data_IF_951703586342
#
_entry.id   IF_951703586342
#
_cell.length_a   1.000
_cell.length_b   1.000
_cell.length_c   1.000
_cell.angle_alpha   90.00
_cell.angle_beta   90.00
_cell.angle_gamma   90.00
#
_symmetry.space_group_name_H-M   'P 1'
#
loop_
_entity.id
_entity.type
_entity.pdbx_description
1 polymer ?
#
# COMPACT_ATOMS: atom_id res chain seq x y z
N UNK A 1 -6.31 -10.43 18.42
CA UNK A 1 -7.39 -11.32 18.10
C UNK A 1 -6.82 -12.84 17.79
N UNK A 2 -6.84 -14.32 17.64
CA UNK A 2 -6.68 -15.38 17.71
C UNK A 2 -6.64 -15.57 15.67
N UNK A 3 -5.67 -16.00 14.72
CA UNK A 3 -5.76 -16.47 13.75
C UNK A 3 -6.80 -17.17 13.34
N UNK A 4 -7.72 -17.83 14.05
CA UNK A 4 -9.16 -18.53 13.96
C UNK A 4 -10.14 -17.87 13.64
N UNK A 5 -10.09 -16.60 14.54
CA UNK A 5 -11.48 -15.80 14.32
C UNK A 5 -11.15 -14.85 13.16
N UNK A 6 -9.72 -14.41 12.24
CA UNK A 6 -9.46 -14.12 11.51
C UNK A 6 -9.89 -14.59 10.51
N UNK A 7 -9.84 -16.04 10.29
CA UNK A 7 -9.89 -16.72 8.96
C UNK A 7 -11.73 -16.68 9.37
N UNK A 8 -12.31 -16.54 9.95
CA UNK A 8 -13.91 -17.05 10.05
C UNK A 8 -14.22 -15.68 9.42
N UNK A 9 -13.82 -14.82 9.95
CA UNK A 9 -14.45 -13.55 9.37
C UNK A 9 -13.92 -13.36 7.81
N UNK A 10 -12.73 -13.42 7.17
CA UNK A 10 -12.62 -13.81 5.96
C UNK A 10 -13.48 -14.58 5.14
N UNK A 11 -13.69 -15.69 5.71
CA UNK A 11 -14.41 -16.77 5.03
C UNK A 11 -16.00 -16.28 4.84
N UNK A 12 -16.43 -15.66 6.02
CA UNK A 12 -17.85 -15.15 6.03
C UNK A 12 -18.09 -13.65 4.72
N UNK A 13 -16.94 -12.85 5.05
CA UNK A 13 -17.22 -12.26 3.87
C UNK A 13 -16.72 -12.31 2.88
N UNK A 14 -15.79 -13.26 2.37
CA UNK A 14 -16.02 -14.35 0.97
C UNK A 14 -17.25 -14.75 0.88
N UNK A 15 -18.04 -15.20 1.42
CA UNK A 15 -19.11 -16.06 1.40
C UNK A 15 -20.35 -15.09 0.94
N UNK A 16 -20.25 -13.60 1.49
CA UNK A 16 -20.96 -12.79 0.51
C UNK A 16 -20.78 -12.75 -0.96
N UNK A 17 -19.75 -12.41 -1.12
CA UNK A 17 -19.73 -12.79 -2.58
C UNK A 17 -20.32 -13.40 -3.28
N UNK A 18 -20.08 -14.67 -2.88
CA UNK A 18 -21.02 -16.11 -3.33
C UNK A 18 -22.54 -16.07 -3.37
N UNK A 19 -22.96 -15.46 -2.38
CA UNK A 19 -24.15 -15.58 -1.60
C UNK A 19 -24.94 -14.41 -2.44
N UNK A 20 -24.50 -13.50 -2.71
CA UNK A 20 -25.24 -12.13 -3.11
C UNK A 20 -24.34 -11.53 -4.58
N UNK A 21 -23.28 -11.61 -5.04
CA UNK A 21 -22.65 -11.37 -6.71
C UNK A 21 -22.52 -12.54 -7.59
N UNK A 22 -22.92 -13.34 -7.46
CA UNK A 22 -22.84 -14.35 -8.32
C UNK A 22 -23.03 -14.38 -9.38
N UNK A 23 -24.34 -14.12 -9.42
CA UNK A 23 -25.09 -13.88 -10.32
C UNK A 23 -25.15 -12.64 -11.41
N UNK A 24 -24.80 -11.93 -10.50
CA UNK A 24 -24.17 -9.95 -11.18
C UNK A 24 -23.34 -9.80 -11.64
N UNK A 25 -21.86 -10.32 -11.28
CA UNK A 25 -20.53 -10.10 -11.33
C UNK A 25 -20.13 -11.22 -12.11
N UNK A 26 -19.21 -11.20 -12.86
CA UNK A 26 -18.30 -12.10 -13.12
C UNK A 26 -17.29 -12.14 -11.90
N UNK A 27 -16.54 -13.50 -11.00
CA UNK A 27 -15.72 -13.54 -10.04
C UNK A 27 -15.01 -12.74 -10.28
N UNK A 28 -13.81 -12.10 -11.15
CA UNK A 28 -12.92 -10.97 -10.88
C UNK A 28 -13.30 -9.98 -10.98
N UNK A 29 -14.91 -9.99 -10.55
CA UNK A 29 -15.20 -8.59 -10.20
C UNK A 29 -16.02 -8.53 -8.80
N UNK A 30 -15.82 -9.50 -8.16
CA UNK A 30 -16.33 -9.30 -7.13
C UNK A 30 -15.52 -8.17 -6.08
N UNK A 31 -14.10 -8.14 -6.10
CA UNK A 31 -13.29 -7.12 -5.52
C UNK A 31 -13.85 -5.90 -5.28
N UNK A 32 -14.75 -5.42 -6.67
CA UNK A 32 -14.60 -4.30 -6.89
C UNK A 32 -16.06 -3.80 -6.15
N UNK A 33 -16.85 -4.71 -5.89
CA UNK A 33 -18.19 -4.32 -4.92
C UNK A 33 -17.65 -5.11 -3.40
N UNK A 34 -17.19 -6.29 -3.06
CA UNK A 34 -16.48 -6.63 -1.46
C UNK A 34 -15.63 -5.40 -0.49
N UNK A 35 -14.39 -5.49 -1.62
CA UNK A 35 -13.43 -4.44 -0.65
C UNK A 35 -13.86 -3.20 -0.01
N UNK A 36 -14.53 -2.46 -0.93
CA UNK A 36 -15.49 -1.14 -1.06
C UNK A 36 -15.93 -1.43 0.13
N UNK A 37 -17.25 -2.34 -0.05
CA UNK A 37 -18.57 -2.55 1.68
C UNK A 37 -17.38 -2.92 2.48
N UNK A 38 -16.27 -3.81 2.56
CA UNK A 38 -15.47 -4.33 3.83
C UNK A 38 -14.73 -2.50 4.43
N UNK A 39 -14.36 -1.94 4.08
CA UNK A 39 -13.93 -0.57 3.76
C UNK A 39 -15.25 0.28 4.87
N UNK A 40 -16.30 0.50 3.79
CA UNK A 40 -17.22 1.25 4.21
C UNK A 40 -17.75 0.78 5.82
N UNK A 41 -18.08 -0.58 5.79
CA UNK A 41 -18.39 -0.94 7.27
C UNK A 41 -17.75 -0.95 8.38
N UNK A 42 -16.58 -0.93 7.56
CA UNK A 42 -15.35 -0.35 8.98
C UNK A 42 -15.35 0.92 9.45
N UNK A 43 -15.35 1.54 8.28
CA UNK A 43 -15.67 3.25 9.02
C UNK A 43 -16.92 3.50 9.66
N UNK A 44 -17.85 3.18 8.97
CA UNK A 44 -18.75 3.21 9.92
C UNK A 44 -19.23 3.16 11.02
N UNK A 45 -18.64 1.50 11.31
CA UNK A 45 -18.68 1.05 12.52
C UNK A 45 -17.89 2.08 13.64
N UNK A 46 -16.45 2.53 12.99
CA UNK A 46 -15.78 3.22 14.18
C UNK A 46 -16.59 4.67 14.25
N UNK A 47 -17.01 5.19 13.30
CA UNK A 47 -17.77 6.53 13.35
C UNK A 47 -19.34 6.17 14.04
N UNK A 48 -19.96 5.17 14.10
CA UNK A 48 -21.20 4.92 14.74
C UNK A 48 -21.24 5.83 16.37
N UNK A 49 -20.79 5.68 16.98
CA UNK A 49 -20.64 6.32 18.57
C UNK A 49 -20.71 7.58 18.22
N UNK A 50 -19.36 8.29 17.55
CA UNK A 50 -19.07 10.15 16.94
C UNK A 50 -20.23 10.38 16.56
N UNK A 51 -21.22 9.82 15.21
CA UNK A 51 -21.87 10.31 14.26
C UNK A 51 -23.10 11.54 14.31
N UNK A 52 -23.48 11.73 15.90
CA UNK A 52 -24.39 13.01 16.23
C UNK A 52 -23.61 14.24 16.83
N UNK A 53 -22.25 13.30 17.24
CA UNK A 53 -21.23 14.83 17.65
C UNK A 53 -21.13 15.73 16.31
N UNK A 54 -21.23 14.91 15.22
CA UNK A 54 -20.31 15.35 13.40
C UNK A 54 -21.52 15.95 13.09
N UNK A 55 -22.77 15.53 13.22
CA UNK A 55 -24.09 16.01 12.56
C UNK A 55 -24.24 17.42 13.43
N UNK A 56 -24.21 17.72 14.89
CA UNK A 56 -24.41 18.55 15.25
C UNK A 56 -23.15 19.61 15.36
N UNK A 57 -22.00 19.81 14.89
CA UNK A 57 -20.81 20.37 14.48
C UNK A 57 -21.02 20.76 13.54
N UNK A 58 -21.64 19.85 12.17
CA UNK A 58 -21.94 20.37 10.95
C UNK A 58 -22.50 21.55 10.91
N UNK A 59 -23.88 21.52 11.59
CA UNK A 59 -24.57 22.06 11.49
C UNK A 59 -23.96 23.49 12.48
N UNK A 60 -23.43 23.34 13.24
CA UNK A 60 -23.33 24.46 13.86
C UNK A 60 -22.21 25.56 12.80
N UNK A 61 -21.40 24.44 11.78
CA UNK A 61 -20.50 25.13 11.11
C UNK A 61 -21.37 25.89 10.08
N UNK A 62 -22.49 24.92 9.56
CA UNK A 62 -22.97 25.60 8.29
C UNK A 62 -23.96 27.07 8.65
N UNK A 63 -24.35 26.90 10.50
CA UNK A 63 -25.12 28.00 10.47
C UNK A 63 -24.23 29.05 10.95
N UNK A 64 -23.32 29.22 11.17
CA UNK A 64 -21.77 29.86 11.05
C UNK A 64 -21.45 30.88 9.79
N UNK A 65 -21.55 29.92 8.71
CA UNK A 65 -21.10 30.25 7.40
C UNK A 65 -19.71 30.01 7.32
N UNK A 66 -19.66 28.77 8.33
CA UNK A 66 -17.89 28.42 8.16
C UNK A 66 -17.29 27.60 7.13
N UNK A 67 -16.32 28.14 5.97
CA UNK A 67 -16.36 27.17 4.57
C UNK A 67 -15.01 25.48 5.44
N UNK A 68 -14.20 26.11 5.85
CA UNK A 68 -13.00 25.21 6.03
C UNK A 68 -13.64 24.16 7.31
N UNK A 69 -14.12 23.27 7.08
CA UNK A 69 -14.97 22.44 8.16
C UNK A 69 -14.02 21.21 8.80
N UNK A 70 -13.11 20.79 8.06
CA UNK A 70 -12.75 19.49 7.92
C UNK A 70 -12.00 19.18 9.02
N UNK A 71 -10.99 19.66 9.80
CA UNK A 71 -10.24 19.71 10.78
C UNK A 71 -11.33 19.55 12.35
N UNK A 72 -12.02 20.49 12.06
CA UNK A 72 -13.43 20.37 13.35
C UNK A 72 -13.85 19.38 13.08
N UNK A 73 -14.38 18.48 12.07
CA UNK A 73 -15.66 17.20 12.15
C UNK A 73 -14.59 16.74 12.27
N UNK A 74 -13.65 16.26 11.74
CA UNK A 74 -12.09 15.25 12.23
C UNK A 74 -12.26 15.09 13.95
N UNK A 75 -12.35 16.59 14.51
CA UNK A 75 -11.90 16.35 16.00
C UNK A 75 -13.33 15.95 16.95
N UNK A 76 -14.38 16.55 16.13
CA UNK A 76 -15.71 15.62 16.99
C UNK A 76 -15.96 14.38 16.39
N UNK A 77 -15.60 13.72 15.15
CA UNK A 77 -15.51 12.08 14.93
C UNK A 77 -14.24 11.87 15.89
N UNK A 78 -13.41 12.11 16.32
CA UNK A 78 -12.30 11.66 16.77
C UNK A 78 -11.46 10.38 16.33
N UNK A 79 -11.17 10.85 14.83
CA UNK A 79 -10.79 10.52 13.84
C UNK A 79 -10.35 11.16 12.79
N UNK A 80 -9.27 10.53 11.78
CA UNK A 80 -8.85 11.43 10.74
C UNK A 80 -9.64 11.70 9.24
N UNK A 81 -11.08 10.78 9.75
CA UNK A 81 -11.97 10.85 8.75
C UNK A 81 -13.82 11.09 9.47
N UNK A 82 -14.36 11.49 8.80
CA UNK A 82 -16.12 11.25 9.05
C UNK A 82 -16.95 11.49 8.14
N UNK A 83 -18.34 11.27 8.81
CA UNK A 83 -19.32 11.12 7.79
C UNK A 83 -20.61 12.03 8.15
N UNK A 84 -21.01 12.52 7.60
CA UNK A 84 -22.20 14.26 7.62
C UNK A 84 -23.01 13.67 7.22
N UNK A 85 -23.43 12.21 6.56
CA UNK A 85 -24.65 12.03 6.76
C UNK A 85 -25.58 11.40 7.56
N UNK A 86 -26.85 11.80 7.77
CA UNK A 86 -27.36 11.31 8.74
C UNK A 86 -27.97 10.14 8.72
N UNK A 87 -27.26 8.83 7.97
CA UNK A 87 -27.46 7.77 7.93
C UNK A 87 -26.14 6.97 8.44
N UNK A 88 -26.49 5.80 8.65
CA UNK A 88 -25.41 4.80 9.40
C UNK A 88 -25.86 3.68 7.99
N UNK A 89 -24.81 2.79 7.89
CA UNK A 89 -24.58 1.70 7.05
C UNK A 89 -26.14 0.72 8.20
N UNK A 90 -26.29 0.80 9.64
CA UNK A 90 -27.33 0.23 9.60
C UNK A 90 -28.70 0.62 9.88
N UNK A 91 -28.92 2.00 9.56
CA UNK A 91 -30.16 2.34 8.88
C UNK A 91 -30.69 1.95 7.52
N UNK A 92 -29.87 1.91 6.58
CA UNK A 92 -30.10 1.21 5.74
C UNK A 92 -29.96 -0.12 5.23
N UNK A 93 -30.36 -1.03 6.53
CA UNK A 93 -31.33 -1.96 6.26
C UNK A 93 -32.47 -2.22 6.33
N UNK A 94 -33.12 -3.21 5.26
CA UNK A 94 -34.22 -3.98 5.07
C UNK A 94 -35.53 -2.75 4.77
N UNK A 95 -34.99 -1.50 3.27
CA UNK A 95 -35.84 -0.47 3.09
C UNK A 95 -36.95 -1.16 1.89
N UNK A 96 -38.09 -1.32 2.06
CA UNK A 96 -39.08 -1.99 1.03
C UNK A 96 -39.22 -0.85 -0.01
N UNK A 97 -38.62 0.22 -0.07
CA UNK A 97 -38.47 0.73 -1.51
C UNK A 97 -37.00 1.01 -2.33
N UNK A 98 -36.82 0.33 -3.15
CA UNK A 98 -34.99 0.08 -3.94
C UNK A 98 -34.56 1.49 -4.43
N UNK A 99 -35.47 2.27 -4.85
CA UNK A 99 -34.89 3.45 -4.87
C UNK A 99 -34.78 4.64 -4.50
N UNK A 100 -35.55 4.27 -3.35
CA UNK A 100 -35.28 4.88 -1.92
C UNK A 100 -34.15 4.61 -1.57
N UNK A 101 -33.73 3.53 -0.80
CA UNK A 101 -32.35 2.47 -0.83
C UNK A 101 -31.22 3.01 -1.43
N UNK A 102 -31.51 3.33 -2.71
CA UNK A 102 -30.30 3.72 -3.70
C UNK A 102 -30.21 5.02 -3.33
N UNK A 103 -30.90 6.35 -3.14
CA UNK A 103 -30.80 7.38 -3.08
C UNK A 103 -30.14 7.84 -1.44
N UNK A 104 -30.77 6.79 -0.79
CA UNK A 104 -30.04 6.82 0.76
C UNK A 104 -29.04 6.50 1.09
N UNK A 105 -28.53 5.48 0.39
CA UNK A 105 -27.13 4.52 0.65
C UNK A 105 -26.74 5.63 -0.81
N UNK A 106 -26.71 6.37 -1.72
CA UNK A 106 -25.87 7.47 -2.27
C UNK A 106 -25.30 8.66 -1.70
N UNK A 107 -26.59 9.21 -0.50
CA UNK A 107 -26.21 10.17 0.34
C UNK A 107 -25.34 10.19 1.61
N UNK A 108 -25.75 8.27 1.79
CA UNK A 108 -24.59 7.83 2.73
C UNK A 108 -22.57 8.15 2.19
N UNK A 109 -23.03 7.55 0.82
CA UNK A 109 -21.73 7.66 0.62
C UNK A 109 -20.85 9.41 0.35
N UNK A 110 -22.29 10.37 0.21
CA UNK A 110 -21.90 11.64 -0.20
C UNK A 110 -21.36 12.28 1.14
N UNK A 111 -21.66 11.96 2.37
CA UNK A 111 -21.23 12.39 3.49
C UNK A 111 -19.91 12.30 4.06
N UNK A 112 -19.01 11.18 3.37
CA UNK A 112 -17.85 11.14 3.84
C UNK A 112 -17.04 12.39 3.82
N UNK A 113 -15.79 11.99 3.82
CA UNK A 113 -14.74 12.94 4.15
C UNK A 113 -13.91 12.83 2.54
N UNK A 114 -13.19 14.10 2.29
CA UNK A 114 -12.46 13.85 1.07
C UNK A 114 -11.75 12.92 0.99
N UNK A 115 -11.04 12.83 1.78
CA UNK A 115 -10.03 11.17 1.99
C UNK A 115 -10.60 10.07 1.83
N UNK A 116 -11.92 9.95 1.92
CA UNK A 116 -12.73 8.75 1.84
C UNK A 116 -13.37 8.58 0.44
N UNK A 117 -13.65 10.06 0.15
CA UNK A 117 -14.09 10.24 -1.25
C UNK A 117 -13.04 9.38 -2.40
N UNK A 118 -11.87 10.01 -2.23
CA UNK A 118 -10.54 9.78 -3.24
C UNK A 118 -10.21 7.50 -2.85
N UNK A 119 -10.78 7.51 -2.05
CA UNK A 119 -10.52 5.69 -1.93
C UNK A 119 -11.79 5.55 -2.44
N UNK A 120 -13.35 5.74 -2.84
CA UNK A 120 -14.28 5.48 -3.21
C UNK A 120 -14.50 5.61 -4.62
N UNK A 121 -13.90 6.78 -5.40
CA UNK A 121 -13.77 7.34 -6.48
C UNK A 121 -12.63 6.33 -7.25
N UNK A 122 -11.57 5.99 -6.39
CA UNK A 122 -10.37 4.99 -7.51
C UNK A 122 -10.87 3.94 -7.38
N UNK A 123 -11.76 3.44 -6.05
CA UNK A 123 -12.55 2.16 -6.38
C UNK A 123 -13.67 2.15 -7.69
N UNK A 124 -14.43 2.90 -7.61
CA UNK A 124 -15.11 3.18 -9.06
C UNK A 124 -16.49 2.76 -8.14
N UNK A 125 -16.46 2.38 -7.14
CA UNK A 125 -17.73 1.88 -6.27
C UNK A 125 -18.75 2.23 -6.50
N UNK A 126 -19.02 3.58 -6.72
CA UNK A 126 -20.40 4.26 -7.35
C UNK A 126 -21.17 3.47 -8.33
N UNK A 127 -20.07 3.30 -9.45
CA UNK A 127 -20.74 3.13 -10.45
C UNK A 127 -21.03 1.12 -10.20
N UNK A 128 -20.95 0.83 -9.06
CA UNK A 128 -21.71 -0.29 -9.11
C UNK A 128 -23.04 -0.47 -8.78
N UNK A 129 -23.33 0.56 -8.29
CA UNK A 129 -24.75 0.83 -7.54
C UNK A 129 -25.32 0.55 -8.18
N UNK A 130 -25.96 1.08 -9.70
CA UNK A 130 -26.92 0.90 -10.21
C UNK A 130 -27.15 -0.55 -10.70
N UNK A 131 -26.23 -1.08 -10.80
CA UNK A 131 -26.47 -2.61 -11.10
C UNK A 131 -27.15 -3.23 -10.27
N UNK A 132 -26.58 -3.28 -8.25
CA UNK A 132 -26.83 -3.96 -7.19
C UNK A 132 -28.37 -3.25 -7.15
N UNK A 133 -29.16 -2.14 -7.27
CA UNK A 133 -29.88 -1.78 -6.98
C UNK A 133 -31.09 -2.21 -7.93
N UNK A 134 -30.85 -2.44 -9.13
CA UNK A 134 -31.76 -2.94 -10.11
C UNK A 134 -31.65 -4.45 -9.89
N UNK A 135 -30.96 -5.01 -9.60
CA UNK A 135 -31.07 -6.58 -9.25
C UNK A 135 -31.24 -6.69 -7.99
N UNK A 136 -32.40 -6.04 -7.19
CA UNK A 136 -32.65 -6.08 -5.43
C UNK A 136 -31.43 -6.47 -4.39
N UNK A 137 -30.06 -6.14 -4.81
CA UNK A 137 -28.80 -7.25 -3.70
C UNK A 137 -28.60 -6.12 -3.16
N UNK A 138 -28.23 -4.49 -3.39
CA UNK A 138 -28.04 -3.80 -2.29
C UNK A 138 -28.10 -3.64 -0.60
N UNK A 139 -29.40 -4.05 -0.60
CA UNK A 139 -30.27 -3.93 0.55
C UNK A 139 -29.57 -5.31 1.14
N UNK A 140 -29.59 -6.66 0.22
CA UNK A 140 -29.17 -7.72 0.92
C UNK A 140 -27.37 -7.55 1.13
N UNK A 141 -27.07 -7.04 0.22
CA UNK A 141 -25.43 -6.48 0.78
C UNK A 141 -25.15 -5.85 2.12
N UNK A 142 -26.08 -4.91 2.29
CA UNK A 142 -26.20 -4.00 3.55
C UNK A 142 -26.40 -4.51 4.63
N UNK A 143 -27.27 -5.83 4.67
CA UNK A 143 -27.84 -6.91 5.93
C UNK A 143 -26.66 -7.35 5.95
N UNK A 144 -25.89 -8.26 4.88
CA UNK A 144 -24.56 -9.32 5.26
C UNK A 144 -23.51 -8.41 5.95
N UNK A 145 -23.11 -7.29 5.71
CA UNK A 145 -22.09 -6.44 6.03
C UNK A 145 -22.37 -6.12 7.63
N UNK A 146 -23.81 -5.87 7.94
CA UNK A 146 -24.23 -5.25 9.33
C UNK A 146 -24.71 -6.80 9.99
N UNK A 147 -24.36 -8.15 9.49
CA UNK A 147 -24.71 -9.22 10.17
C UNK A 147 -23.99 -8.95 11.62
N UNK A 148 -24.38 -9.56 12.59
CA UNK A 148 -24.10 -9.66 14.20
C UNK A 148 -23.24 -10.74 14.32
N UNK A 149 -23.18 -11.85 13.15
CA UNK A 149 -21.96 -13.18 13.02
C UNK A 149 -21.04 -12.68 12.84
N UNK A 150 -20.55 -11.18 12.61
CA UNK A 150 -19.21 -10.46 12.05
C UNK A 150 -19.08 -9.34 13.30
N UNK A 151 -17.96 -9.31 13.77
CA UNK A 151 -17.70 -7.63 14.16
C UNK A 151 -15.99 -7.05 13.27
N UNK A 152 -16.47 -6.16 12.61
CA UNK A 152 -15.22 -4.85 12.10
C UNK A 152 -15.60 -3.78 12.90
N UNK A 153 -16.08 -3.46 14.24
CA UNK A 153 -15.81 -2.46 15.00
C UNK A 153 -14.82 -2.50 15.66
N UNK A 154 -13.72 -1.81 16.48
CA UNK A 154 -13.35 -1.34 17.62
C UNK A 154 -13.65 -1.98 18.86
N UNK A 155 -15.26 -2.00 19.21
CA UNK A 155 -16.00 -2.33 19.87
C UNK A 155 -16.64 -3.68 20.50
N UNK A 156 -16.34 -4.55 21.53
CA UNK A 156 -16.92 -6.14 21.38
C UNK A 156 -18.51 -5.83 21.26
N UNK A 157 -18.95 -6.96 20.72
CA UNK A 157 -20.41 -7.62 20.64
C UNK A 157 -20.64 -8.05 22.04
N UNK A 158 -21.51 -7.40 22.51
CA UNK A 158 -22.30 -8.68 23.56
C UNK A 158 -23.36 -9.10 23.84
N UNK A 159 -23.57 -10.77 24.41
CA UNK A 159 -24.88 -11.02 24.46
C UNK A 159 -25.39 -9.82 25.95
N UNK A 160 -26.91 -10.72 25.59
CA UNK A 160 -27.83 -9.62 26.31
C UNK A 160 -27.58 -10.11 27.85
N UNK A 161 -26.29 -11.15 28.44
CA UNK A 161 -25.67 -11.35 29.69
C UNK A 161 -24.88 -10.69 30.08
N UNK A 162 -24.46 -10.08 29.34
CA UNK A 162 -22.91 -8.99 29.12
C UNK A 162 -21.68 -9.74 28.86
N UNK A 163 -21.69 -11.22 28.34
CA UNK A 163 -20.31 -11.57 27.82
C UNK A 163 -20.04 -11.53 26.65
N UNK A 164 -19.01 -11.32 26.46
CA UNK A 164 -18.33 -11.02 24.99
C UNK A 164 -18.76 -12.08 23.94
N UNK A 165 -19.58 -12.08 22.93
CA UNK A 165 -20.03 -12.71 21.92
C UNK A 165 -19.28 -12.32 20.78
N UNK A 166 -18.45 -11.57 20.31
CA UNK A 166 -17.37 -11.49 19.62
C UNK A 166 -16.79 -10.04 20.13
N UNK A 167 -15.10 -10.81 20.33
CA UNK A 167 -14.45 -9.64 20.71
C UNK A 167 -14.26 -8.36 19.81
N UNK A 168 -13.55 -7.34 20.10
CA UNK A 168 -13.21 -5.58 19.45
C UNK A 168 -12.28 -6.40 18.53
N UNK A 169 -12.45 -5.88 17.39
CA UNK A 169 -11.74 -5.68 16.06
C UNK A 169 -10.82 -4.23 16.28
N UNK A 170 -9.64 -4.72 16.97
CA UNK A 170 -8.53 -3.14 16.97
C UNK A 170 -7.92 -2.93 15.43
N UNK A 171 -7.04 -1.85 15.45
CA UNK A 171 -7.05 -1.41 13.82
C UNK A 171 -5.93 -2.95 13.14
N UNK A 172 -4.45 -3.41 13.93
CA UNK A 172 -4.27 -3.97 13.24
C UNK A 172 -4.97 -5.29 13.06
N UNK A 173 -5.98 -6.08 13.63
CA UNK A 173 -6.57 -6.83 13.29
C UNK A 173 -7.13 -7.21 12.16
N UNK A 174 -8.19 -5.66 12.27
CA UNK A 174 -8.43 -5.19 11.39
C UNK A 174 -7.71 -5.08 9.52
N UNK A 175 -6.71 -5.03 9.69
CA UNK A 175 -5.69 -4.94 8.75
C UNK A 175 -5.49 -6.34 8.07
N UNK A 176 -5.08 -7.15 8.97
CA UNK A 176 -5.45 -7.95 8.67
C UNK A 176 -6.20 -9.08 8.09
N UNK A 177 -6.94 -8.74 8.31
CA UNK A 177 -8.31 -9.73 8.16
C UNK A 177 -8.69 -8.74 5.88
N UNK A 178 -8.24 -7.22 6.07
CA UNK A 178 -8.49 -6.49 4.95
C UNK A 178 -7.40 -7.24 3.73
N UNK A 179 -6.41 -7.63 4.43
CA UNK A 179 -5.08 -7.97 3.39
C UNK A 179 -5.48 -9.09 3.24
N UNK A 180 -5.92 -10.03 3.88
CA UNK A 180 -6.19 -11.77 3.67
C UNK A 180 -7.11 -11.91 2.50
N UNK A 181 -8.08 -10.49 2.70
CA UNK A 181 -9.17 -11.06 2.04
C UNK A 181 -8.87 -10.31 0.15
N UNK A 182 -7.98 -9.81 -0.02
CA UNK A 182 -6.68 -8.44 -0.75
C UNK A 182 -6.13 -9.91 -1.31
N UNK A 183 -5.18 -10.70 -0.60
CA UNK A 183 -4.53 -11.95 -0.81
C UNK A 183 -5.30 -12.63 -1.46
N UNK A 184 -6.36 -13.35 -1.05
CA UNK A 184 -7.49 -14.57 -1.61
C UNK A 184 -8.11 -13.84 -3.06
N UNK A 185 -8.50 -12.72 -3.10
CA UNK A 185 -8.96 -11.65 -4.45
C UNK A 185 -7.80 -12.72 -5.42
N UNK A 186 -6.61 -11.81 -5.31
CA UNK A 186 -5.39 -11.41 -6.35
C UNK A 186 -5.17 -13.14 -6.39
N UNK A 187 -5.27 -14.13 -5.67
CA UNK A 187 -4.85 -15.47 -5.95
C UNK A 187 -6.15 -15.75 -7.07
N UNK A 188 -6.92 -15.76 -6.61
CA UNK A 188 -8.04 -16.15 -7.66
C UNK A 188 -8.07 -15.71 -9.05
N UNK A 189 -7.63 -14.37 -9.12
CA UNK A 189 -7.74 -13.54 -10.38
C UNK A 189 -6.52 -13.99 -11.20
N UNK A 190 -5.59 -14.75 -10.95
CA UNK A 190 -4.50 -14.98 -11.83
C UNK A 190 -3.86 -13.87 -12.51
N UNK A 191 -3.77 -12.63 -11.78
CA UNK A 191 -2.86 -11.32 -12.55
C UNK A 191 -1.76 -11.62 -12.42
N UNK A 192 -1.12 -10.47 -13.66
CA UNK A 192 0.36 -10.94 -13.77
C UNK A 192 1.49 -10.79 -12.28
N UNK A 193 2.26 -11.71 -11.77
CA UNK A 193 3.30 -11.49 -11.57
C UNK A 193 4.32 -10.73 -10.98
N UNK A 194 4.07 -10.12 -10.06
CA UNK A 194 4.72 -9.09 -8.87
C UNK A 194 4.73 -7.57 -8.65
N UNK A 195 2.97 -7.19 -9.44
CA UNK A 195 2.80 -5.41 -9.40
C UNK A 195 1.37 -5.41 -8.03
N UNK A 196 1.09 -6.38 -7.71
CA UNK A 196 0.05 -6.06 -6.82
C UNK A 196 0.05 -6.47 -5.66
N UNK A 197 1.17 -7.72 -5.67
CA UNK A 197 1.31 -8.30 -3.92
C UNK A 197 2.65 -9.26 -3.96
N UNK A 198 3.60 -8.48 -2.95
CA UNK A 198 4.74 -9.18 -2.62
C UNK A 198 4.66 -10.11 -1.54
N UNK A 199 5.26 -11.36 -1.52
CA UNK A 199 4.83 -12.04 -0.39
C UNK A 199 5.29 -11.93 0.92
N UNK A 200 5.19 -12.14 2.38
CA UNK A 200 5.60 -11.22 3.45
C UNK A 200 7.19 -12.35 3.87
N UNK A 201 7.60 -12.95 3.53
CA UNK A 201 8.46 -13.66 3.71
C UNK A 201 9.60 -12.85 3.18
N UNK A 202 9.16 -12.49 1.72
CA UNK A 202 10.50 -11.60 0.75
C UNK A 202 10.31 -10.04 1.60
N UNK A 203 9.19 -9.76 2.06
CA UNK A 203 9.36 -8.27 2.44
C UNK A 203 10.11 -8.25 3.60
N UNK A 204 9.57 -9.26 4.54
CA UNK A 204 10.64 -9.49 5.71
C UNK A 204 11.75 -9.60 5.58
N UNK A 205 12.59 -10.10 4.48
CA UNK A 205 13.67 -10.34 4.34
C UNK A 205 14.19 -8.85 3.55
N UNK A 206 13.39 -8.45 3.06
CA UNK A 206 14.06 -7.35 2.36
C UNK A 206 14.32 -6.09 3.80
N UNK A 207 13.38 -5.62 4.51
CA UNK A 207 12.80 -4.93 5.93
C UNK A 207 14.46 -5.03 6.59
N UNK A 208 14.71 -6.61 7.06
CA UNK A 208 16.01 -7.09 7.61
C UNK A 208 17.11 -6.75 6.88
N UNK A 209 17.51 -6.74 5.91
CA UNK A 209 18.43 -6.27 5.24
C UNK A 209 18.41 -5.43 5.08
N UNK A 210 17.33 -4.21 5.36
CA UNK A 210 17.83 -2.89 5.55
C UNK A 210 17.78 -2.36 7.11
N UNK A 211 17.69 -3.09 7.69
CA UNK A 211 17.69 -2.59 9.63
C UNK A 211 18.72 -3.34 10.36
N UNK A 212 18.82 -4.43 10.22
CA UNK A 212 19.93 -5.34 10.63
C UNK A 212 20.90 -4.78 11.19
N UNK A 213 21.22 -4.16 10.36
CA UNK A 213 23.08 -3.69 10.05
C UNK A 213 22.87 -2.09 10.80
N UNK A 214 21.91 -1.46 10.98
CA UNK A 214 22.04 -0.18 11.85
C UNK A 214 20.84 -0.92 13.13
N UNK A 215 20.48 -1.89 13.31
CA UNK A 215 19.88 -1.97 14.36
C UNK A 215 20.28 -1.33 15.74
N UNK A 216 21.42 -1.44 16.31
CA UNK A 216 22.25 -0.60 17.11
C UNK A 216 22.08 0.78 17.12
N UNK A 217 21.98 1.30 16.11
CA UNK A 217 22.17 2.89 15.90
C UNK A 217 20.69 3.31 15.71
N UNK A 218 19.67 3.10 15.58
CA UNK A 218 18.31 3.17 15.53
C UNK A 218 17.99 3.71 16.86
N UNK A 219 17.68 5.14 16.83
CA UNK A 219 17.38 5.85 17.73
C UNK A 219 16.16 6.68 17.95
N UNK A 220 15.26 6.93 19.41
CA UNK A 220 14.40 7.83 19.76
C UNK A 220 13.94 8.51 18.56
N UNK A 221 13.14 9.01 17.72
CA UNK A 221 12.90 9.94 16.42
C UNK A 221 12.23 9.11 15.68
N UNK A 222 11.62 10.44 14.56
CA UNK A 222 11.02 10.19 13.08
C UNK A 222 12.05 9.53 12.03
N UNK A 223 11.22 8.50 11.35
CA UNK A 223 11.89 8.18 9.80
C UNK A 223 10.72 8.11 9.39
N UNK A 224 11.10 8.57 7.75
CA UNK A 224 10.39 8.63 6.55
C UNK A 224 10.73 7.65 6.14
N UNK A 225 9.82 6.59 5.39
CA UNK A 225 9.82 5.20 4.62
C UNK A 225 8.94 5.22 3.26
N UNK A 226 9.65 5.07 2.18
CA UNK A 226 9.01 5.21 0.89
C UNK A 226 8.99 3.88 -0.09
N UNK A 227 8.12 3.66 -0.79
CA UNK A 227 8.05 2.98 -1.55
C UNK A 227 7.08 3.32 -3.14
N UNK A 228 7.78 3.72 -3.80
CA UNK A 228 7.33 4.52 -5.63
C UNK A 228 7.16 3.35 -6.28
N UNK A 229 6.35 1.92 -5.40
CA UNK A 229 5.35 1.13 -6.40
C UNK A 229 4.57 0.52 -5.43
N UNK A 230 4.02 1.17 -4.40
CA UNK A 230 3.90 0.70 -3.34
C UNK A 230 2.60 -0.59 -2.99
N UNK A 231 2.00 -0.93 -4.29
CA UNK A 231 0.85 -1.58 -4.55
C UNK A 231 -0.40 -1.66 -3.13
N UNK A 232 -0.74 -2.67 -2.60
CA UNK A 232 -1.22 -2.07 -1.60
C UNK A 232 -0.96 -1.84 0.15
N UNK A 233 0.35 -1.54 -0.07
CA UNK A 233 1.06 -0.90 1.28
C UNK A 233 1.48 -1.84 2.31
N UNK A 234 1.47 -2.99 1.73
CA UNK A 234 1.79 -4.25 2.69
C UNK A 234 3.28 -4.07 2.93
N UNK A 235 4.48 -3.80 1.92
CA UNK A 235 5.96 -3.31 2.04
C UNK A 235 5.86 -2.35 3.50
N UNK A 236 5.63 -1.15 3.18
CA UNK A 236 5.76 -0.02 3.99
C UNK A 236 5.32 -0.67 5.25
N UNK A 237 4.09 -1.52 5.71
CA UNK A 237 3.89 -1.75 7.20
C UNK A 237 4.41 -2.54 7.80
N UNK A 238 4.77 -3.35 6.75
CA UNK A 238 6.02 -4.49 7.80
C UNK A 238 6.90 -4.00 7.83
N UNK A 239 7.51 -2.99 7.10
CA UNK A 239 9.17 -2.04 7.04
C UNK A 239 8.80 -1.55 8.50
N UNK A 240 7.88 -0.83 9.01
CA UNK A 240 7.14 0.18 10.32
C UNK A 240 7.53 -1.22 11.46
N UNK A 241 6.66 -1.91 11.09
CA UNK A 241 6.82 -3.10 12.39
C UNK A 241 8.33 -3.40 12.53
N UNK A 242 9.11 -4.14 11.45
CA UNK A 242 10.14 -4.49 11.63
C UNK A 242 10.92 -3.24 12.28
N UNK A 243 11.05 -1.90 11.49
CA UNK A 243 11.92 -0.97 12.48
C UNK A 243 11.61 -0.86 13.52
N UNK A 244 10.14 -0.75 14.18
CA UNK A 244 9.97 -0.76 15.50
C UNK A 244 10.13 -1.66 16.28
N UNK A 245 10.02 -2.87 16.11
CA UNK A 245 10.86 -4.09 16.83
C UNK A 245 12.05 -4.29 17.04
N UNK A 246 12.89 -4.27 16.08
CA UNK A 246 14.12 -4.01 16.18
C UNK A 246 14.67 -2.99 17.26
N UNK A 247 14.37 -1.34 17.07
CA UNK A 247 14.40 -0.62 18.16
C UNK A 247 13.95 -0.83 19.66
N UNK A 248 13.18 -1.59 19.53
CA UNK A 248 12.65 -1.98 20.90
C UNK A 248 13.58 -3.34 21.56
N UNK A 249 14.12 -4.07 20.67
CA UNK A 249 14.98 -5.03 21.09
C UNK A 249 15.98 -4.05 21.48
N UNK A 250 16.91 -3.09 20.63
CA UNK A 250 17.90 -2.66 20.95
C UNK A 250 17.91 -1.41 22.38
N UNK A 251 17.37 -1.22 22.38
CA UNK A 251 15.97 -0.31 24.04
C UNK A 251 15.81 -1.51 25.32
N UNK A 252 16.10 -2.62 25.18
CA UNK A 252 16.17 -3.33 25.97
C UNK A 252 14.55 -3.74 26.54
N UNK A 253 13.53 -4.32 25.69
CA UNK A 253 12.28 -4.40 25.18
C UNK A 253 11.23 -3.38 25.65
N UNK A 254 11.93 -2.22 26.31
CA UNK A 254 11.23 -0.84 26.02
C UNK A 254 10.70 -0.35 24.89
N UNK A 255 9.41 1.11 25.25
CA UNK A 255 9.39 1.68 23.90
C UNK A 255 10.47 2.67 23.40
N UNK A 256 10.47 2.58 22.15
CA UNK A 256 11.60 2.62 21.59
C UNK A 256 11.41 4.17 21.35
N UNK A 257 10.58 5.13 21.51
CA UNK A 257 10.23 6.36 20.76
C UNK A 257 10.25 6.70 19.21
N UNK A 258 10.37 5.60 18.47
CA UNK A 258 10.21 5.51 17.20
C UNK A 258 8.83 5.86 16.57
N UNK A 259 8.64 6.72 16.19
CA UNK A 259 8.01 7.57 15.19
C UNK A 259 8.38 6.55 13.55
N UNK A 260 7.43 6.54 12.97
CA UNK A 260 7.53 6.58 11.01
C UNK A 260 6.19 7.18 10.60
N UNK A 261 7.04 7.66 9.65
CA UNK A 261 6.29 8.49 8.10
C UNK A 261 6.06 7.16 6.88
N UNK A 262 4.97 6.64 6.41
CA UNK A 262 4.87 6.15 5.42
C UNK A 262 4.62 6.87 4.37
N UNK A 263 5.57 6.77 3.05
CA UNK A 263 4.99 7.64 1.89
C UNK A 263 5.08 6.52 0.55
N UNK A 264 3.82 6.41 -0.05
CA UNK A 264 3.87 5.66 -0.83
C UNK A 264 3.19 6.14 -2.42
N UNK A 265 3.55 5.70 -3.18
CA UNK A 265 3.11 5.79 -4.94
C UNK A 265 2.25 4.78 -5.71
N UNK A 266 1.52 4.51 -5.94
CA UNK A 266 0.47 3.59 -6.92
C UNK A 266 -0.48 3.91 -8.30
N UNK A 267 0.56 3.85 -9.01
CA UNK A 267 -0.30 4.11 -10.63
C UNK A 267 -1.32 2.93 -10.65
N UNK A 268 -1.40 2.01 -10.44
CA UNK A 268 -3.28 1.34 -10.42
C UNK A 268 -4.44 1.92 -9.59
N UNK A 269 -5.19 2.46 -9.78
CA UNK A 269 -6.68 2.93 -9.10
C UNK A 269 -6.82 2.34 -7.73
N UNK A 270 -7.27 1.05 -8.25
CA UNK A 270 -8.09 0.40 -7.54
C UNK A 270 -6.83 -0.48 -6.20
N UNK A 271 -5.81 -0.44 -6.76
CA UNK A 271 -4.56 -0.62 -5.56
C UNK A 271 -4.51 0.32 -4.77
N UNK A 272 -4.02 1.53 -5.40
CA UNK A 272 -4.00 2.34 -4.43
C UNK A 272 -4.84 2.63 -3.20
N UNK A 273 -6.27 2.46 -3.75
CA UNK A 273 -7.62 2.58 -2.78
C UNK A 273 -7.34 1.63 -1.91
N UNK A 274 -7.10 0.74 -2.06
CA UNK A 274 -6.43 -0.24 -1.50
C UNK A 274 -5.65 0.20 -0.11
N UNK A 275 -4.50 0.42 -0.33
CA UNK A 275 -3.58 1.07 0.51
C UNK A 275 -3.97 2.25 1.26
N UNK A 276 -4.61 3.02 0.41
CA UNK A 276 -5.29 3.86 1.13
C UNK A 276 -5.88 3.70 2.30
N UNK A 277 -6.62 2.94 1.68
CA UNK A 277 -7.75 2.66 3.03
C UNK A 277 -7.28 1.73 3.67
N UNK A 278 -6.13 1.15 3.59
CA UNK A 278 -5.57 0.20 4.71
C UNK A 278 -5.05 0.72 5.70
N UNK A 279 -3.80 1.67 5.07
CA UNK A 279 -3.63 2.80 6.16
C UNK A 279 -4.29 4.23 6.86
N UNK A 280 -5.92 4.10 6.43
CA UNK A 280 -6.91 4.82 7.13
C UNK A 280 -7.10 3.89 8.64
N UNK A 281 -7.31 2.42 8.16
CA UNK A 281 -7.72 1.34 8.87
C UNK A 281 -7.03 1.11 9.95
N UNK A 282 -6.04 1.25 9.92
CA UNK A 282 -5.03 1.00 10.80
C UNK A 282 -5.11 1.89 11.98
N UNK A 283 -5.41 3.47 11.71
CA UNK A 283 -5.23 4.71 12.28
C UNK A 283 -4.51 5.30 12.21
N UNK A 284 -3.65 5.51 11.27
CA UNK A 284 -2.74 6.17 11.01
C UNK A 284 -3.17 7.46 10.13
N UNK A 285 -4.02 8.35 9.96
CA UNK A 285 -4.80 9.32 8.84
C UNK A 285 -3.47 10.38 8.67
N UNK A 286 -2.33 10.37 8.84
CA UNK A 286 -1.46 11.42 8.61
C UNK A 286 -0.73 10.23 7.10
N UNK A 287 -0.59 9.22 7.84
CA UNK A 287 -0.15 7.87 6.43
C UNK A 287 -0.51 7.81 5.27
N UNK A 288 -2.12 8.14 5.80
CA UNK A 288 -3.41 7.50 4.58
C UNK A 288 -2.90 9.05 3.34
N UNK A 289 -2.64 9.83 3.81
CA UNK A 289 -2.64 11.50 2.91
C UNK A 289 -1.15 11.26 2.73
N UNK A 290 -0.25 10.20 3.14
CA UNK A 290 0.91 10.39 2.13
C UNK A 290 1.09 9.24 1.45
N UNK A 291 -0.06 8.57 0.86
CA UNK A 291 -0.47 7.67 0.30
C UNK A 291 -0.65 8.51 -1.27
N UNK A 292 -0.27 8.46 -3.14
CA UNK A 292 -0.44 8.79 -3.77
C UNK A 292 -0.82 7.92 -4.85
N UNK A 293 -1.95 8.52 -5.37
CA UNK A 293 -1.87 7.53 -6.55
C UNK A 293 -3.57 7.15 -7.28
N UNK A 294 -3.20 6.67 -8.80
CA UNK A 294 -4.08 6.56 -9.69
C UNK A 294 -3.58 6.90 -11.14
N UNK A 295 -4.60 6.56 -11.93
CA UNK A 295 -4.24 6.45 -13.35
C UNK A 295 -2.81 7.75 -13.78
N UNK A 296 -3.43 8.91 -13.57
CA UNK A 296 -2.34 9.91 -13.84
C UNK A 296 -0.80 10.08 -12.48
N UNK A 297 -1.21 8.97 -11.79
CA UNK A 297 0.66 9.24 -10.32
C UNK A 297 1.39 8.13 -10.92
N UNK A 298 1.78 8.25 -12.63
CA UNK A 298 2.90 7.32 -12.60
C UNK A 298 4.35 7.20 -12.04
N UNK A 299 5.17 7.23 -11.16
CA UNK A 299 5.97 7.26 -10.50
C UNK A 299 7.62 7.82 -11.31
N UNK A 300 7.33 7.04 -12.36
CA UNK A 300 8.18 7.73 -13.35
C UNK A 300 8.25 9.01 -13.81
N UNK A 301 6.83 9.52 -14.38
CA UNK A 301 6.16 10.46 -15.01
C UNK A 301 6.06 11.63 -14.49
N UNK A 302 5.10 11.32 -13.12
CA UNK A 302 4.57 12.25 -11.97
C UNK A 302 5.02 11.56 -10.98
N UNK A 303 6.00 11.87 -10.51
CA UNK A 303 6.98 12.17 -9.04
C UNK A 303 5.98 12.83 -8.42
N UNK A 304 5.26 11.72 -6.91
CA UNK A 304 4.61 12.61 -6.34
C UNK A 304 5.37 13.18 -4.83
N UNK A 305 6.51 13.08 -4.95
CA UNK A 305 7.99 13.31 -3.77
C UNK A 305 9.02 13.20 -4.58
N UNK A 306 9.15 14.58 -5.81
CA UNK A 306 10.40 14.87 -6.57
C UNK A 306 11.34 15.41 -5.68
N UNK A 307 10.77 16.55 -4.73
CA UNK A 307 11.97 17.19 -3.91
C UNK A 307 12.10 16.43 -2.48
N UNK A 308 11.31 15.66 -2.11
CA UNK A 308 11.44 14.27 -1.18
C UNK A 308 12.86 13.68 -0.81
N UNK A 309 13.42 13.10 0.52
CA UNK A 309 14.43 12.41 0.59
C UNK A 309 13.76 11.70 1.53
N UNK A 310 14.36 10.53 1.86
CA UNK A 310 13.81 9.60 2.50
C UNK A 310 15.08 8.67 3.36
N UNK A 311 14.70 8.47 4.79
CA UNK A 311 15.92 7.33 5.46
C UNK A 311 15.88 5.88 4.82
N UNK A 312 14.63 5.32 4.69
CA UNK A 312 14.33 4.07 3.91
C UNK A 312 13.78 3.75 3.62
N UNK A 313 14.01 3.00 2.36
CA UNK A 313 13.11 3.20 0.55
C UNK A 313 13.07 1.61 0.56
N UNK A 314 12.01 0.65 0.07
CA UNK A 314 11.37 -0.37 -0.37
C UNK A 314 10.93 -0.32 -1.40
N UNK A 315 10.93 -1.28 -2.53
CA UNK A 315 9.82 -1.20 -3.92
C UNK A 315 9.98 -2.99 -4.50
N UNK A 316 8.94 -3.36 -4.63
CA UNK A 316 8.98 -3.90 -6.07
C UNK A 316 8.37 -3.71 -6.67
N UNK A 317 8.84 -2.98 -7.83
CA UNK A 317 8.28 -2.60 -9.37
C UNK A 317 8.22 -3.45 -10.00
N UNK A 318 7.00 -3.40 -11.21
CA UNK A 318 7.08 -4.41 -12.28
C UNK A 318 8.28 -4.35 -13.09
N UNK A 319 8.15 -5.96 -13.77
CA UNK A 319 9.56 -6.58 -13.88
C UNK A 319 9.08 -6.76 -15.65
N UNK A 320 10.03 -5.62 -16.06
CA UNK A 320 10.73 -5.71 -17.74
C UNK A 320 9.78 -5.13 -18.10
N UNK A 321 8.23 -3.96 -18.11
CA UNK A 321 7.61 -2.86 -18.32
C UNK A 321 8.13 -2.09 -19.13
N UNK A 322 7.21 -2.04 -20.33
CA UNK A 322 7.45 -0.67 -21.34
C UNK A 322 7.04 0.47 -20.34
N UNK A 323 7.77 1.42 -20.32
CA UNK A 323 7.53 2.68 -20.02
C UNK A 323 7.18 3.66 -20.88
N UNK A 324 6.92 3.09 -22.10
CA UNK A 324 6.68 4.46 -23.35
C UNK A 324 5.85 5.54 -22.60
N UNK A 325 4.97 5.30 -22.09
CA UNK A 325 4.13 6.20 -22.20
C UNK A 325 4.48 7.79 -20.93
N UNK A 326 5.17 6.88 -19.96
CA UNK A 326 5.94 7.91 -19.33
C UNK A 326 7.04 8.67 -20.22
N UNK A 327 8.09 7.66 -20.71
CA UNK A 327 8.52 8.90 -21.78
C UNK A 327 7.88 9.97 -22.60
N UNK A 328 6.63 9.34 -23.45
CA UNK A 328 6.64 10.47 -24.19
C UNK A 328 6.13 11.62 -23.40
N UNK A 329 5.51 11.37 -21.83
CA UNK A 329 4.95 12.69 -20.99
C UNK A 329 5.92 13.27 -20.41
N UNK A 330 7.26 12.75 -20.34
CA UNK A 330 8.65 13.74 -19.86
C UNK A 330 9.02 13.91 -20.96
N UNK A 331 8.65 13.38 -22.42
CA UNK A 331 9.89 14.00 -23.28
C UNK A 331 8.92 13.82 -24.60
N UNK A 332 7.90 15.10 -24.46
CA UNK A 332 7.16 15.36 -25.58
C UNK A 332 7.49 15.41 -27.01
N UNK A 333 8.83 15.69 -27.40
CA UNK A 333 9.70 15.58 -28.90
C UNK A 333 10.22 14.25 -28.33
N UNK A 334 9.23 13.01 -28.50
CA UNK A 334 9.63 12.06 -28.63
C UNK A 334 10.98 11.15 -28.85
N UNK A 335 12.08 12.17 -28.25
CA UNK A 335 13.87 11.88 -28.28
C UNK A 335 13.84 12.19 -27.02
N UNK A 336 14.51 11.01 -26.78
CA UNK A 336 15.14 10.24 -25.33
C UNK A 336 16.64 11.09 -24.96
N UNK A 337 17.25 11.80 -25.79
CA UNK A 337 18.09 12.19 -25.59
C UNK A 337 18.07 14.10 -25.25
N UNK A 338 16.91 14.21 -25.21
CA UNK A 338 15.83 15.48 -25.19
C UNK A 338 15.16 15.74 -23.21
N UNK A 339 15.35 14.36 -22.69
CA UNK A 339 14.96 14.35 -21.37
C UNK A 339 15.77 14.71 -20.58
N UNK A 340 15.14 16.12 -19.33
CA UNK A 340 15.69 16.80 -18.72
C UNK A 340 15.44 16.59 -16.83
N UNK A 341 14.86 15.76 -16.62
CA UNK A 341 14.62 14.98 -15.42
C UNK A 341 16.03 14.73 -14.73
N UNK A 342 16.44 15.38 -13.50
CA UNK A 342 17.41 15.70 -12.73
C UNK A 342 17.51 14.11 -11.89
N UNK A 343 16.71 13.52 -12.03
CA UNK A 343 16.31 11.84 -11.71
C UNK A 343 16.91 11.25 -12.45
N UNK A 344 17.12 11.04 -14.09
CA UNK A 344 17.43 10.71 -14.98
C UNK A 344 18.88 11.27 -15.80
N UNK A 345 19.13 12.73 -15.61
CA UNK A 345 20.29 13.29 -16.31
C UNK A 345 20.42 14.10 -15.00
N UNK A 346 22.01 13.02 -15.06
CA UNK A 346 22.62 13.36 -13.53
C UNK A 346 24.38 14.14 -13.98
N UNK A 347 24.67 14.70 -13.14
CA UNK A 347 26.37 14.75 -13.05
C UNK A 347 26.62 13.63 -12.28
N UNK A 348 28.01 12.96 -13.46
CA UNK A 348 28.63 11.71 -12.64
C UNK A 348 29.97 11.16 -13.77
N UNK A 349 31.13 11.07 -12.39
CA UNK A 349 32.47 11.06 -12.92
C UNK A 349 33.17 11.84 -13.62
N UNK A 350 32.39 13.46 -13.86
CA UNK A 350 33.05 14.55 -14.76
C UNK A 350 32.10 14.64 -16.09
N UNK A 351 31.01 14.11 -15.91
CA UNK A 351 29.96 14.19 -16.83
C UNK A 351 29.10 14.87 -16.54
N UNK A 352 28.13 16.41 -17.18
CA UNK A 352 27.44 16.54 -16.05
C UNK A 352 26.30 16.68 -17.22
N UNK A 353 25.96 15.49 -17.77
CA UNK A 353 24.77 15.35 -18.70
C UNK A 353 24.89 13.94 -18.95
N UNK A 354 25.63 13.39 -18.08
CA UNK A 354 25.15 11.49 -17.87
C UNK A 354 23.74 10.85 -17.77
N UNK A 355 23.56 10.04 -18.71
CA UNK A 355 22.26 9.39 -19.12
C UNK A 355 21.79 8.39 -18.57
N UNK A 356 20.90 8.04 -17.54
CA UNK A 356 20.59 6.58 -16.61
C UNK A 356 19.32 6.16 -17.55
N UNK A 357 18.54 6.74 -18.60
CA UNK A 357 17.51 6.66 -19.38
C UNK A 357 17.68 5.41 -19.71
N UNK A 358 17.17 4.19 -19.19
CA UNK A 358 16.56 3.05 -20.05
C UNK A 358 16.09 2.99 -21.56
N UNK A 359 16.27 1.84 -22.35
CA UNK A 359 15.51 1.46 -23.29
C UNK A 359 13.75 1.58 -22.45
N UNK A 360 13.21 2.10 -23.53
CA UNK A 360 11.57 1.95 -23.37
C UNK A 360 10.63 0.85 -22.98
N UNK A 361 11.24 -0.20 -23.62
CA UNK A 361 10.45 -1.69 -23.18
C UNK A 361 10.93 -2.20 -21.66
N UNK A 362 11.85 -1.52 -20.95
CA UNK A 362 12.25 -1.82 -19.56
C UNK A 362 12.10 -0.86 -18.50
N UNK A 363 11.71 -0.33 -17.62
CA UNK A 363 11.46 0.56 -16.74
C UNK A 363 12.20 0.39 -15.41
N UNK A 364 12.70 -0.89 -15.02
CA UNK A 364 12.73 -1.48 -14.32
C UNK A 364 13.96 -0.71 -13.28
N UNK A 365 14.88 -0.91 -13.95
CA UNK A 365 16.04 0.12 -13.29
C UNK A 365 15.82 1.85 -12.84
N UNK A 366 15.08 2.34 -13.93
CA UNK A 366 14.21 3.37 -13.76
C UNK A 366 13.77 3.81 -12.38
N UNK A 367 13.23 2.91 -12.03
CA UNK A 367 12.45 2.80 -10.31
C UNK A 367 13.72 2.87 -9.46
N UNK A 368 14.47 1.92 -9.56
CA UNK A 368 16.01 2.44 -9.04
C UNK A 368 16.88 3.35 -8.62
N UNK A 369 16.76 4.12 -9.59
CA UNK A 369 17.58 5.33 -9.92
C UNK A 369 16.87 6.71 -9.18
N UNK A 370 15.41 6.24 -9.15
CA UNK A 370 14.16 6.97 -8.61
C UNK A 370 14.47 7.39 -7.27
N UNK A 371 14.85 6.14 -6.71
CA UNK A 371 15.17 6.07 -5.39
C UNK A 371 16.15 6.18 -4.96
N UNK A 372 17.36 6.25 -5.27
CA UNK A 372 18.48 6.97 -5.69
C UNK A 372 18.71 7.92 -5.27
N UNK A 373 18.27 8.87 -6.20
CA UNK A 373 17.91 10.33 -6.60
C UNK A 373 17.25 10.62 -4.78
N UNK A 374 16.45 10.21 -4.30
CA UNK A 374 15.71 10.50 -3.20
C UNK A 374 16.95 9.96 -1.85
N UNK A 375 17.77 9.78 -2.01
CA UNK A 375 18.71 9.49 -0.35
C UNK A 375 19.13 10.33 0.15
N UNK A 376 18.50 10.39 1.51
CA UNK A 376 19.14 11.04 2.59
C UNK A 376 20.47 11.22 2.70
N UNK A 377 21.25 12.48 2.62
CA UNK A 377 22.66 12.53 2.95
C UNK A 377 23.06 12.96 4.22
N UNK A 378 22.32 13.76 4.45
CA UNK A 378 22.28 14.76 5.93
C UNK A 378 22.19 13.86 6.87
N UNK A 379 21.58 13.07 7.02
CA UNK A 379 21.61 11.72 8.31
C UNK A 379 22.67 11.22 9.12
N UNK A 380 22.80 10.68 10.14
CA UNK A 380 23.97 9.97 10.43
C UNK A 380 23.89 8.35 9.83
N UNK A 381 22.87 7.84 9.82
CA UNK A 381 22.01 6.59 8.90
C UNK A 381 22.18 7.03 7.95
N UNK A 382 22.15 7.80 6.83
CA UNK A 382 21.87 8.18 5.94
C UNK A 382 20.44 7.42 5.12
N UNK A 383 20.69 6.77 3.70
CA UNK A 383 19.12 5.75 3.34
C UNK A 383 19.75 4.38 2.99
N UNK A 384 19.06 3.63 3.44
CA UNK A 384 18.99 2.69 3.47
C UNK A 384 17.69 1.74 2.26
N UNK A 385 18.37 0.78 1.10
CA UNK A 385 17.24 0.66 -0.19
C UNK A 385 17.33 -0.66 -0.26
N UNK A 386 15.85 -1.89 -0.46
CA UNK A 386 16.11 -2.64 -0.87
C UNK A 386 14.93 -2.88 -1.58
N UNK A 387 15.61 -3.13 -3.41
CA UNK A 387 14.86 -2.85 -4.64
C UNK A 387 14.48 -4.44 -4.96
N UNK A 388 13.30 -5.62 -5.36
CA UNK A 388 13.27 -6.38 -6.12
C UNK A 388 13.48 -6.55 -7.59
N UNK A 389 14.25 -6.97 -7.87
CA UNK A 389 14.69 -7.39 -9.30
C UNK A 389 14.54 -8.36 -10.04
N UNK A 390 14.37 -8.55 -11.75
CA UNK A 390 14.89 -9.43 -12.52
C UNK A 390 16.22 -9.98 -12.55
N UNK A 391 16.10 -10.76 -13.12
CA UNK A 391 17.76 -11.13 -13.72
C UNK A 391 18.27 -10.13 -14.75
N UNK A 392 17.06 -9.32 -15.24
CA UNK A 392 17.61 -8.22 -16.77
C UNK A 392 18.41 -7.32 -15.66
N UNK A 393 18.21 -6.73 -14.49
CA UNK A 393 19.11 -6.11 -13.59
C UNK A 393 20.58 -5.68 -13.80
N UNK A 394 20.77 -7.26 -13.47
CA UNK A 394 22.42 -7.72 -13.88
C UNK A 394 23.25 -7.58 -14.92
N UNK A 395 22.76 -7.74 -16.12
CA UNK A 395 23.69 -7.83 -17.03
C UNK A 395 22.95 -7.14 -18.46
N UNK A 396 21.49 -6.20 -18.43
CA UNK A 396 20.90 -5.51 -19.64
C UNK A 396 21.81 -4.53 -19.57
N UNK A 397 22.22 -4.07 -21.02
CA UNK A 397 22.64 -2.88 -21.54
C UNK A 397 24.05 -2.80 -21.88
N UNK A 398 24.16 -2.35 -22.63
CA UNK A 398 25.76 -1.89 -23.31
C UNK A 398 26.36 -1.22 -22.54
N UNK A 399 27.67 -0.60 -22.85
CA UNK A 399 28.57 0.55 -22.23
C UNK A 399 28.18 1.41 -22.97
N UNK A 400 27.23 2.64 -22.02
CA UNK A 400 26.86 3.82 -22.76
C UNK A 400 25.30 3.81 -22.46
N UNK A 401 24.50 2.53 -22.62
CA UNK A 401 23.20 2.87 -22.47
C UNK A 401 23.01 2.68 -20.67
N UNK A 402 21.48 3.34 -20.20
CA UNK A 402 21.02 3.58 -19.16
C UNK A 402 21.00 2.63 -17.71
N UNK A 403 20.81 1.49 -18.57
CA UNK A 403 20.99 0.01 -17.71
C UNK A 403 22.34 0.36 -16.85
N UNK A 404 23.28 0.04 -17.92
CA UNK A 404 24.65 -0.23 -17.96
C UNK A 404 25.69 1.25 -16.79
N UNK A 405 24.54 2.24 -17.40
CA UNK A 405 25.84 3.75 -16.38
C UNK A 405 24.41 3.66 -15.13
N UNK A 406 23.35 3.36 -14.94
CA UNK A 406 22.71 3.51 -13.57
C UNK A 406 23.52 2.66 -12.76
N UNK A 407 23.89 1.15 -13.27
CA UNK A 407 24.49 -0.03 -12.45
C UNK A 407 26.17 0.88 -12.10
N UNK A 408 27.03 1.71 -12.97
CA UNK A 408 27.92 2.25 -12.91
C UNK A 408 28.51 3.21 -11.65
N UNK A 409 26.59 4.33 -12.29
CA UNK A 409 26.97 5.28 -11.53
C UNK A 409 26.35 5.14 -9.82
N UNK A 410 25.91 4.07 -9.74
CA UNK A 410 25.40 3.09 -7.82
C UNK A 410 26.56 2.29 -7.60
N UNK A 411 27.47 2.05 -8.43
CA UNK A 411 28.91 1.13 -8.00
C UNK A 411 30.00 2.19 -7.47
N UNK A 412 30.00 2.94 -8.67
CA UNK A 412 31.19 3.88 -8.39
C UNK A 412 30.66 4.97 -6.90
N UNK A 413 29.82 5.35 -6.71
CA UNK A 413 29.53 6.01 -5.66
C UNK A 413 29.40 5.12 -4.07
N UNK A 414 29.77 3.83 -4.35
CA UNK A 414 30.00 2.87 -2.79
C UNK A 414 28.52 2.49 -2.30
N UNK A 415 27.62 2.71 -3.74
CA UNK A 415 26.09 2.58 -2.36
C UNK A 415 25.51 1.02 -2.61
N UNK A 416 26.05 0.44 -3.71
CA UNK A 416 25.52 -1.19 -3.72
C UNK A 416 26.17 -1.96 -2.54
N UNK A 417 25.87 -1.82 -1.79
CA UNK A 417 26.00 -2.61 -0.49
C UNK A 417 25.94 -4.46 -0.42
N UNK A 418 24.62 -5.27 -0.99
CA UNK A 418 24.45 -6.37 -1.43
C UNK A 418 23.67 -6.64 -2.56
N UNK A 419 23.82 -8.01 -3.16
CA UNK A 419 22.77 -8.58 -4.33
C UNK A 419 22.89 -9.69 -3.40
N UNK A 420 20.91 -10.19 -3.35
CA UNK A 420 20.86 -11.30 -3.07
C UNK A 420 19.90 -11.97 -3.98
N UNK A 421 20.72 -13.08 -4.30
CA UNK A 421 19.74 -14.47 -5.28
C UNK A 421 18.81 -14.78 -4.20
N UNK A 422 17.36 -14.73 -4.89
CA UNK A 422 16.18 -15.37 -4.17
C UNK A 422 15.52 -17.13 -4.53
N UNK A 423 15.39 -17.98 -4.05
CA UNK A 423 14.81 -18.86 -4.37
C UNK A 423 13.81 -18.72 -5.43
N UNK A 424 13.49 -19.69 -6.60
CA UNK A 424 12.60 -19.97 -7.78
C UNK A 424 11.12 -19.59 -6.67
N UNK A 425 10.14 -19.63 -7.78
CA UNK A 425 8.58 -19.26 -7.34
C UNK A 425 8.38 -18.89 -5.88
N UNK A 426 9.18 -17.71 -5.59
CA UNK A 426 9.11 -17.21 -4.18
C UNK A 426 7.69 -16.23 -4.33
N UNK A 427 7.67 -15.65 -5.88
CA UNK A 427 6.77 -14.61 -6.12
C UNK A 427 5.72 -15.40 -6.27
N UNK A 428 4.01 -15.02 -6.00
CA UNK A 428 3.06 -15.69 -6.98
C UNK A 428 3.55 -15.56 -8.14
N UNK A 429 2.60 -16.65 -9.26
CA UNK A 429 2.42 -16.87 -10.50
C UNK A 429 3.67 -16.48 -11.17
N UNK A 430 4.82 -16.78 -10.79
CA UNK A 430 6.40 -16.55 -11.63
C UNK A 430 7.50 -17.18 -11.22
N UNK A 431 7.90 -17.90 -12.45
CA UNK A 431 9.48 -18.70 -11.97
C UNK A 431 10.60 -18.37 -12.49
N UNK A 432 10.53 -16.81 -12.60
CA UNK A 432 11.15 -16.02 -13.02
C UNK A 432 12.98 -15.94 -11.76
N UNK A 433 13.78 -15.98 -11.81
CA UNK A 433 14.90 -15.93 -10.75
C UNK A 433 14.92 -14.16 -11.17
N UNK A 434 14.89 -13.92 -9.18
CA UNK A 434 14.91 -12.87 -8.77
C UNK A 434 15.84 -12.46 -7.61
N UNK A 435 16.29 -11.05 -7.17
CA UNK A 435 17.21 -10.70 -6.60
C UNK A 435 16.70 -9.46 -5.97
N UNK A 436 16.96 -9.03 -4.79
CA UNK A 436 17.08 -8.26 -3.85
C UNK A 436 18.25 -7.17 -4.32
N UNK A 437 18.52 -6.17 -4.56
CA UNK A 437 19.50 -5.03 -4.47
C UNK A 437 19.46 -4.32 -2.91
N UNK A 438 20.39 -4.15 -2.82
CA UNK A 438 20.96 -3.56 -1.14
C UNK A 438 21.40 -2.69 -1.62
N UNK A 439 20.99 -1.15 -1.00
CA UNK A 439 21.63 0.18 -0.88
C UNK A 439 22.11 0.54 -0.35
N UNK A 440 23.26 1.48 0.38
CA UNK A 440 23.21 2.03 1.66
C UNK A 440 24.63 3.54 0.76
N UNK A 441 24.14 4.51 1.57
CA UNK A 441 24.82 5.91 1.41
C UNK A 441 25.54 6.08 2.71
N UNK A 442 25.70 4.98 3.54
CA UNK A 442 26.37 4.43 4.82
C UNK A 442 26.60 3.29 5.10
N UNK A 443 27.99 2.65 4.49
CA UNK A 443 28.31 1.27 4.58
C UNK A 443 28.94 1.20 5.60
N UNK A 444 29.29 0.47 6.51
CA UNK A 444 30.39 0.05 7.28
C UNK A 444 31.11 0.00 6.73
N UNK A 445 32.33 0.28 7.85
CA UNK A 445 33.97 0.33 7.02
C UNK A 445 34.36 -0.75 6.47
N UNK A 446 33.69 -1.77 7.13
CA UNK A 446 34.46 -3.51 6.62
C UNK A 446 33.52 -3.69 4.92
N UNK A 447 32.52 -2.89 4.78
CA UNK A 447 31.97 -3.17 3.79
C UNK A 447 32.31 -1.96 2.67
N UNK A 448 32.68 -0.88 2.46
CA UNK A 448 33.37 0.22 1.77
C UNK A 448 34.20 -0.18 1.10
N UNK A 449 33.88 -0.22 -0.53
CA UNK A 449 34.52 -0.34 -1.64
C UNK A 449 34.18 -1.97 -1.65
N UNK A 450 33.19 -2.47 -1.45
CA UNK A 450 32.47 -3.85 -1.35
C UNK A 450 31.27 -3.84 -1.80
N UNK A 451 30.93 -5.17 -2.57
CA UNK A 451 29.78 -5.39 -3.05
C UNK A 451 29.62 -6.89 -2.22
N UNK A 452 28.58 -7.57 -1.70
CA UNK A 452 28.25 -8.76 -1.52
C UNK A 452 27.09 -9.28 -2.30
N UNK A 453 28.49 -10.62 -2.50
CA UNK A 453 27.10 -11.77 -3.85
C UNK A 453 26.39 -12.50 -2.53
N UNK A 454 25.32 -12.51 -2.41
CA UNK A 454 24.89 -13.76 -1.65
C UNK A 454 23.19 -14.61 -2.07
N UNK A 455 24.26 -15.85 -2.54
CA UNK A 455 23.02 -16.89 -3.19
C UNK A 455 22.46 -17.76 -2.53
N UNK A 456 21.09 -17.07 -2.38
CA UNK A 456 19.96 -17.97 -1.18
C UNK A 456 18.81 -18.60 -1.95
N UNK A 457 19.34 -19.22 -3.17
CA UNK A 457 18.51 -19.50 -4.50
C UNK A 457 17.87 -21.51 -3.90
N UNK A 458 18.98 -21.62 -2.60
CA UNK A 458 18.45 -23.13 -2.20
C UNK A 458 17.54 -22.78 -0.30
N UNK A 459 17.40 -21.28 -0.19
CA UNK A 459 17.18 -21.15 1.47
C UNK A 459 15.59 -21.33 1.42
N UNK A 460 15.22 -22.46 1.01
CA UNK A 460 13.43 -22.18 1.49
C UNK A 460 12.90 -23.75 1.58
N UNK A 461 11.59 -23.98 2.54
CA UNK A 461 10.86 -24.85 2.79
C UNK A 461 9.83 -24.87 2.31
N UNK A 462 9.71 -26.22 1.48
CA UNK A 462 7.85 -26.31 0.62
C UNK A 462 7.14 -25.90 1.51
N UNK A 463 6.09 -25.36 0.98
CA UNK A 463 4.64 -25.05 1.63
C UNK A 463 4.11 -26.75 1.36
N UNK A 464 3.11 -26.35 2.24
CA UNK A 464 2.50 -28.24 2.52
C UNK A 464 1.15 -27.95 1.32
N UNK A 465 1.06 -26.65 1.05
CA UNK A 465 -0.06 -26.53 -0.24
C UNK A 465 0.00 -25.11 -0.91
N UNK A 466 0.16 -25.13 -2.20
CA UNK A 466 1.14 -24.21 -2.77
C UNK A 466 0.12 -23.43 -3.11
N UNK A 467 0.38 -21.93 -3.59
CA UNK A 467 -0.19 -20.98 -3.51
C UNK A 467 0.35 -20.34 -4.76
N UNK A 468 0.09 -20.50 -6.00
CA UNK A 468 -0.26 -20.34 -7.01
C UNK A 468 0.85 -20.95 -7.58
N UNK A 469 1.93 -20.96 -8.03
CA UNK A 469 2.90 -21.40 -8.25
C UNK A 469 4.10 -21.42 -7.24
N UNK A 470 3.79 -20.46 -6.33
CA UNK A 470 4.84 -21.14 -4.86
C UNK A 470 4.39 -22.02 -4.51
N UNK A 471 5.64 -22.57 -4.06
CA UNK A 471 5.67 -24.33 -3.52
C UNK A 471 6.74 -24.68 -2.40
#
# INVERSE_FOLDING_TARGET
MDQATHNKIVSFIWGIADDVLRDLFKRGKYPDVILPMCVLRRLDAVLEPSSAAVLETKQMLDEAKITEQDQALCDAAGQPFYNTSKFTMRDLRSRGNQQQLRADFEDYLDGFSPNVQDILENFKFRNQIPTLSKADALGTLVEKFCDPEINLSPNPVLNSDGSVRHPAMDNHAMGTVFEELVRKFNEENNEEAGEHWTPRDAVRLMTKLMFLPIADKIKPGSYELYDGACGTGGMLTVAEDTLIELAREANGGEESGVKTYLYGQEINPETFAICKADMLIKGDGENADNIRGGAEYSTLSNDAYGAKEFDFMLSNPPYGKSWKKDLESMCPSGKKDSLRDPRFRISHAGESDYSLVTRSSDGQMMFLANMASKMNDRTELGSRIAQVHNGSSLFTGDAGQGESNIRRWLIENDWVEAIVALPLNLFYNTGIATYIWVLSNRKSQQRQGKVQLIDATQWYRPLRKNLGKKN
#
